data_IF_774833960029
#
_entry.id   IF_774833960029
#
_cell.length_a   1.000
_cell.length_b   1.000
_cell.length_c   1.000
_cell.angle_alpha   90.00
_cell.angle_beta   90.00
_cell.angle_gamma   90.00
#
_symmetry.space_group_name_H-M   'P 1'
#
loop_
_entity.id
_entity.type
_entity.pdbx_description
1 polymer ?
#
# COMPACT_ATOMS: atom_id res chain seq x y z
N UNK A 1 5.44 22.88 5.09
CA UNK A 1 5.58 21.99 4.54
C UNK A 1 5.17 21.82 2.69
N UNK A 2 4.86 22.25 2.33
CA UNK A 2 4.77 22.57 0.99
C UNK A 2 6.08 22.79 0.13
N UNK A 3 7.14 22.29 0.69
CA UNK A 3 8.31 22.45 -0.13
C UNK A 3 8.64 21.34 -0.86
N UNK A 4 9.00 21.43 -2.51
CA UNK A 4 9.25 20.43 -3.13
C UNK A 4 10.77 19.96 -2.75
N UNK A 5 10.40 18.34 -3.12
CA UNK A 5 11.88 17.63 -2.66
C UNK A 5 12.15 17.37 -4.12
N UNK A 6 13.99 17.66 -4.38
CA UNK A 6 14.69 17.88 -5.79
C UNK A 6 14.94 16.69 -5.56
N UNK A 7 15.45 15.62 -4.51
CA UNK A 7 16.37 14.35 -4.00
C UNK A 7 15.96 13.05 -4.28
N UNK A 8 14.35 13.14 -5.10
CA UNK A 8 13.97 11.97 -5.40
C UNK A 8 14.00 11.82 -7.27
N UNK A 9 14.64 11.29 -7.70
CA UNK A 9 14.59 10.80 -9.36
C UNK A 9 13.31 10.71 -9.26
N UNK A 10 12.45 11.01 -10.37
CA UNK A 10 11.45 10.95 -10.68
C UNK A 10 10.40 11.27 -9.93
N UNK A 11 10.16 12.14 -9.34
CA UNK A 11 9.19 12.58 -8.35
C UNK A 11 9.78 14.09 -7.94
N UNK A 12 10.66 15.21 -8.62
CA UNK A 12 11.40 16.08 -7.98
C UNK A 12 10.40 17.34 -8.02
N UNK A 13 9.08 17.00 -9.08
CA UNK A 13 8.34 17.95 -9.76
C UNK A 13 7.01 18.15 -8.98
N UNK A 14 6.76 17.13 -7.99
CA UNK A 14 5.71 17.17 -7.39
C UNK A 14 6.09 16.42 -5.88
N UNK A 15 6.81 15.61 -5.78
CA UNK A 15 6.94 15.41 -3.95
C UNK A 15 7.22 16.73 -3.18
N UNK A 16 6.40 16.92 -2.03
CA UNK A 16 6.50 17.98 -1.46
C UNK A 16 7.01 17.21 -0.07
N UNK A 17 7.33 18.05 0.63
CA UNK A 17 7.43 17.40 2.19
C UNK A 17 6.85 16.80 3.08
N UNK A 18 5.55 17.59 3.17
CA UNK A 18 3.95 16.97 3.36
C UNK A 18 3.58 15.61 3.02
N UNK A 19 4.36 15.41 1.89
CA UNK A 19 3.69 13.61 1.10
C UNK A 19 4.30 12.60 1.40
N UNK A 20 5.52 12.73 2.38
CA UNK A 20 6.83 12.20 3.06
C UNK A 20 6.01 11.01 4.01
N UNK A 21 6.30 10.11 4.53
CA UNK A 21 5.42 9.15 5.52
C UNK A 21 5.59 10.30 6.80
N UNK A 22 5.26 10.04 7.67
CA UNK A 22 5.04 10.38 9.41
C UNK A 22 6.38 10.81 9.41
N UNK A 23 7.59 9.41 9.78
CA UNK A 23 8.67 9.45 10.18
C UNK A 23 9.74 10.01 9.69
N UNK A 24 9.73 10.35 8.44
CA UNK A 24 10.29 11.07 7.39
C UNK A 24 10.39 12.63 7.53
N UNK A 25 9.55 12.71 8.12
CA UNK A 25 9.25 14.49 8.32
C UNK A 25 9.32 14.76 10.08
N UNK A 26 10.17 14.27 10.96
CA UNK A 26 10.56 14.54 12.22
C UNK A 26 12.01 15.38 12.24
N UNK A 27 11.70 16.10 13.04
CA UNK A 27 12.82 17.01 13.19
C UNK A 27 14.14 16.49 13.57
N UNK A 28 13.77 15.15 14.66
CA UNK A 28 14.87 14.31 14.87
C UNK A 28 14.49 12.59 14.23
N UNK A 29 15.31 12.45 13.10
CA UNK A 29 15.47 11.15 12.90
C UNK A 29 16.31 10.30 13.47
N UNK A 30 17.29 11.31 14.07
CA UNK A 30 18.29 9.92 14.96
C UNK A 30 17.55 9.71 15.85
N UNK A 31 16.77 10.30 16.99
CA UNK A 31 16.20 9.54 17.98
C UNK A 31 14.53 9.06 17.58
N UNK A 32 14.32 8.65 16.26
CA UNK A 32 12.89 8.43 15.87
C UNK A 32 13.49 6.51 15.56
N UNK A 33 12.93 5.97 16.37
CA UNK A 33 13.22 4.26 16.11
C UNK A 33 12.64 3.67 14.69
N UNK A 34 11.73 4.13 14.23
CA UNK A 34 10.75 3.97 13.10
C UNK A 34 11.41 4.03 11.99
N UNK A 35 12.05 5.86 12.09
CA UNK A 35 12.80 6.08 10.48
C UNK A 35 14.40 5.37 10.59
N UNK A 36 14.77 5.28 12.07
CA UNK A 36 16.23 4.46 11.63
C UNK A 36 16.17 2.88 11.17
N UNK A 37 14.79 2.26 11.86
CA UNK A 37 14.23 0.99 11.21
C UNK A 37 14.12 0.72 9.65
N UNK A 38 13.42 1.12 9.16
CA UNK A 38 13.19 1.87 7.74
C UNK A 38 14.46 2.00 6.95
N UNK A 39 15.24 2.99 7.32
CA UNK A 39 16.58 3.41 6.93
C UNK A 39 17.18 2.34 6.63
N UNK A 40 17.30 1.37 7.61
CA UNK A 40 18.13 0.04 7.76
C UNK A 40 18.00 -0.76 7.34
N UNK A 41 16.40 -1.09 6.93
CA UNK A 41 16.42 -1.84 6.08
C UNK A 41 15.65 -1.57 4.36
N UNK A 42 15.85 -0.76 4.24
CA UNK A 42 16.00 0.13 2.77
C UNK A 42 17.47 -0.06 2.13
N UNK A 43 18.52 0.50 3.00
CA UNK A 43 19.97 0.23 2.43
C UNK A 43 19.89 -1.45 2.03
N UNK A 44 19.66 -1.84 3.52
CA UNK A 44 19.96 -3.72 2.83
C UNK A 44 19.12 -4.42 1.54
N UNK A 45 18.54 -3.91 1.19
CA UNK A 45 17.33 -4.11 0.08
C UNK A 45 18.06 -3.89 -0.81
N UNK A 46 18.93 -3.45 -1.00
CA UNK A 46 19.87 -3.28 -2.46
C UNK A 46 21.52 -4.94 -2.53
N UNK A 47 21.22 -5.25 -1.21
CA UNK A 47 21.75 -6.74 -0.93
C UNK A 47 21.21 -7.67 -1.38
N UNK A 48 19.53 -7.69 -2.10
CA UNK A 48 18.89 -8.68 -1.85
C UNK A 48 19.51 -9.27 -3.53
N UNK A 49 18.72 -10.36 -3.66
CA UNK A 49 18.87 -10.85 -4.85
C UNK A 49 17.72 -10.73 -6.00
N UNK A 50 16.38 -10.18 -4.67
CA UNK A 50 15.50 -9.40 -5.63
C UNK A 50 14.63 -9.07 -4.73
N UNK A 51 13.42 -8.23 -5.09
CA UNK A 51 12.98 -7.52 -4.57
C UNK A 51 11.26 -8.08 -5.18
N UNK A 52 10.40 -8.52 -4.26
CA UNK A 52 9.00 -8.65 -4.50
C UNK A 52 7.92 -7.49 -3.98
N UNK A 53 7.11 -7.28 -5.05
CA UNK A 53 6.62 -5.80 -4.92
C UNK A 53 5.12 -5.49 -5.19
N UNK A 54 4.16 -5.22 -4.43
CA UNK A 54 3.10 -5.25 -4.44
C UNK A 54 2.36 -3.77 -5.56
N UNK A 55 3.05 -3.80 -6.45
CA UNK A 55 2.77 -2.87 -7.60
C UNK A 55 2.89 -3.24 -9.33
N UNK A 56 2.68 -2.76 -10.36
CA UNK A 56 2.43 -3.25 -11.49
C UNK A 56 3.21 -1.88 -12.65
N UNK A 57 3.73 -2.50 -13.30
CA UNK A 57 4.84 -1.51 -14.52
C UNK A 57 3.85 -0.32 -14.81
N UNK A 58 2.43 -0.36 -14.88
CA UNK A 58 2.22 0.44 -15.65
C UNK A 58 1.30 1.47 -14.11
N UNK A 59 1.36 1.25 -13.06
CA UNK A 59 1.61 1.98 -12.18
C UNK A 59 2.56 2.76 -11.40
N UNK A 60 3.90 2.33 -11.43
CA UNK A 60 4.92 2.72 -10.69
C UNK A 60 6.36 2.15 -11.84
N UNK A 61 6.27 2.62 -13.24
CA UNK A 61 6.89 1.87 -14.16
C UNK A 61 8.31 2.79 -14.36
N UNK A 62 8.26 4.42 -14.02
CA UNK A 62 9.33 5.27 -14.27
C UNK A 62 10.31 4.54 -12.62
N UNK A 63 9.23 5.14 -11.81
CA UNK A 63 9.59 4.73 -10.22
C UNK A 63 10.35 2.90 -10.06
N UNK A 64 9.75 2.32 -10.57
CA UNK A 64 10.54 0.60 -10.98
C UNK A 64 11.85 0.85 -11.43
N UNK A 65 12.01 1.64 -12.59
CA UNK A 65 13.37 1.85 -13.30
C UNK A 65 14.01 2.39 -12.48
N UNK A 66 14.02 3.44 -11.28
CA UNK A 66 14.92 3.76 -10.87
C UNK A 66 15.37 2.82 -9.61
N UNK A 67 14.56 2.12 -8.92
CA UNK A 67 14.43 1.01 -7.98
C UNK A 67 15.32 0.08 -8.81
N UNK A 68 15.41 -0.59 -10.21
CA UNK A 68 16.41 -1.13 -10.98
C UNK A 68 18.16 -1.19 -11.25
N UNK A 69 17.72 0.27 -10.99
CA UNK A 69 19.71 0.41 -10.77
C UNK A 69 19.93 0.39 -9.47
N UNK A 70 19.62 0.21 -8.61
CA UNK A 70 19.65 -0.54 -6.97
C UNK A 70 19.78 -1.74 -7.09
N UNK A 71 18.89 -2.60 -7.32
CA UNK A 71 18.51 -3.88 -7.34
C UNK A 71 18.03 -4.31 -8.59
N UNK A 72 18.83 -4.89 -9.65
CA UNK A 72 18.51 -4.97 -10.92
C UNK A 72 17.29 -6.33 -10.75
N UNK A 73 17.19 -7.17 -10.04
CA UNK A 73 15.69 -8.35 -10.25
C UNK A 73 14.47 -7.61 -9.61
N UNK A 74 13.93 -7.43 -10.04
CA UNK A 74 12.43 -6.77 -9.79
C UNK A 74 11.28 -7.07 -9.80
N UNK A 75 10.09 -8.00 -9.20
CA UNK A 75 9.03 -8.80 -9.41
C UNK A 75 7.89 -7.47 -8.54
N UNK A 76 7.16 -6.74 -9.75
CA UNK A 76 6.24 -6.17 -9.95
C UNK A 76 4.75 -7.51 -9.63
N UNK A 77 4.43 -7.99 -8.69
CA UNK A 77 3.39 -9.02 -8.93
C UNK A 77 2.00 -8.18 -8.20
N UNK A 78 1.71 -6.99 -8.08
CA UNK A 78 0.54 -5.98 -7.96
C UNK A 78 -0.34 -6.68 -9.08
N UNK A 79 -1.32 -5.86 -8.97
CA UNK A 79 -2.06 -5.98 -7.32
C UNK A 79 -2.65 -7.11 -6.88
N UNK A 80 -2.08 -7.55 -5.78
CA UNK A 80 -2.20 -9.02 -5.36
C UNK A 80 -3.62 -9.84 -5.12
N UNK A 81 -4.19 -8.55 -4.51
CA UNK A 81 -5.86 -9.09 -4.83
C UNK A 81 -6.25 -9.79 -5.99
N UNK A 82 -6.41 -8.98 -6.87
CA UNK A 82 -6.51 -8.74 -8.51
C UNK A 82 -6.19 -10.75 -8.71
N UNK A 83 -5.05 -10.64 -8.53
CA UNK A 83 -4.28 -12.04 -8.97
C UNK A 83 -4.66 -13.11 -7.93
N UNK A 84 -4.87 -12.78 -6.86
CA UNK A 84 -5.71 -13.92 -6.15
C UNK A 84 -6.66 -14.39 -6.91
N UNK A 85 -8.17 -13.26 -7.35
CA UNK A 85 -8.64 -13.53 -7.49
C UNK A 85 -9.13 -14.44 -8.93
N UNK A 86 -8.20 -13.75 -9.95
CA UNK A 86 -8.27 -14.62 -10.86
C UNK A 86 -7.62 -15.93 -10.73
N UNK A 87 -6.75 -16.11 -10.08
CA UNK A 87 -6.50 -17.91 -9.85
C UNK A 87 -7.42 -18.38 -9.07
N UNK A 88 -8.27 -17.79 -8.45
CA UNK A 88 -9.81 -18.45 -7.57
C UNK A 88 -10.51 -19.02 -8.63
N UNK A 89 -10.84 -18.26 -9.54
CA UNK A 89 -11.89 -18.15 -10.54
C UNK A 89 -11.80 -19.42 -12.03
N UNK A 90 -10.11 -19.06 -11.87
CA UNK A 90 -9.81 -20.41 -13.23
C UNK A 90 -9.37 -21.87 -12.16
N UNK A 91 -9.46 -21.80 -11.01
CA UNK A 91 -9.43 -23.52 -10.53
C UNK A 91 -10.51 -24.30 -9.92
N UNK A 92 -11.85 -23.62 -9.54
CA UNK A 92 -12.88 -24.38 -9.91
C UNK A 92 -13.59 -23.32 -9.90
N UNK A 93 -15.00 -23.46 -10.88
CA UNK A 93 -16.14 -22.21 -10.38
C UNK A 93 -17.19 -22.33 -9.01
N UNK A 94 -17.32 -20.99 -8.97
CA UNK A 94 -17.85 -20.64 -7.22
C UNK A 94 -16.63 -20.57 -6.28
N UNK A 95 -16.80 -19.33 -6.11
CA UNK A 95 -15.86 -18.86 -4.72
C UNK A 95 -16.65 -19.18 -3.27
N UNK A 96 -16.22 -19.94 -2.60
CA UNK A 96 -16.93 -20.14 -1.61
C UNK A 96 -15.36 -19.26 -0.61
N UNK A 97 -16.24 -17.81 0.02
CA UNK A 97 -15.67 -17.09 0.67
C UNK A 97 -14.56 -17.35 1.89
N UNK A 98 -14.76 -19.07 2.25
CA UNK A 98 -14.02 -19.77 3.22
C UNK A 98 -13.03 -20.28 3.23
N UNK A 99 -12.15 -20.25 1.74
CA UNK A 99 -11.23 -20.88 1.39
C UNK A 99 -9.71 -20.18 1.76
N UNK A 100 -9.98 -18.54 1.98
CA UNK A 100 -8.60 -17.64 2.04
C UNK A 100 -9.35 -16.20 2.80
N UNK A 101 -10.05 -16.62 3.80
CA UNK A 101 -9.94 -15.40 4.57
C UNK A 101 -8.54 -15.11 4.98
N UNK A 102 -7.86 -13.95 4.36
CA UNK A 102 -7.19 -13.77 5.00
C UNK A 102 -7.24 -12.70 6.11
N UNK A 103 -8.05 -12.28 6.91
CA UNK A 103 -8.90 -11.81 7.91
C UNK A 103 -8.62 -12.54 8.86
N UNK A 104 -7.82 -12.02 10.17
CA UNK A 104 -8.21 -12.63 11.30
C UNK A 104 -9.12 -12.83 12.33
N UNK A 105 -10.47 -12.12 11.94
CA UNK A 105 -11.34 -12.21 12.13
C UNK A 105 -12.89 -12.95 11.10
N UNK A 106 -13.76 -13.19 11.98
CA UNK A 106 -14.92 -13.51 10.81
C UNK A 106 -15.63 -12.24 9.95
N UNK A 107 -15.65 -12.96 9.16
CA UNK A 107 -16.27 -11.48 7.84
C UNK A 107 -17.61 -11.65 8.12
N UNK A 108 -18.22 -9.98 8.34
CA UNK A 108 -19.28 -9.83 8.28
C UNK A 108 -19.63 -9.67 7.16
N UNK A 109 -21.10 -10.17 6.93
CA UNK A 109 -21.20 -9.83 5.44
C UNK A 109 -22.62 -9.23 5.30
N UNK A 110 -22.99 -8.09 6.35
CA UNK A 110 -24.38 -8.00 6.38
C UNK A 110 -24.19 -6.64 5.92
N UNK A 111 -22.92 -6.17 5.79
CA UNK A 111 -22.76 -4.89 4.70
C UNK A 111 -22.75 -4.93 3.33
N UNK A 112 -22.57 -5.99 3.08
CA UNK A 112 -22.40 -6.49 1.39
C UNK A 112 -24.70 -6.71 1.17
N UNK A 113 -25.42 -7.01 2.17
CA UNK A 113 -26.58 -7.14 1.90
C UNK A 113 -27.42 -5.53 2.02
N UNK A 114 -26.40 -4.94 2.92
CA UNK A 114 -27.39 -3.84 2.60
C UNK A 114 -26.70 -2.82 1.72
N UNK A 115 -25.83 -2.85 1.13
CA UNK A 115 -24.68 -2.48 -0.02
C UNK A 115 -26.10 -2.89 -1.22
N UNK A 116 -26.58 -4.03 -1.52
CA UNK A 116 -27.42 -4.43 -2.51
C UNK A 116 -28.45 -3.64 -2.65
N UNK A 117 -29.45 -3.43 -1.71
CA UNK A 117 -30.19 -2.58 -1.64
C UNK A 117 -30.55 -0.89 -2.09
N UNK A 118 -29.37 -0.25 -2.32
CA UNK A 118 -29.08 1.00 -2.59
C UNK A 118 -29.29 1.32 -4.05
N UNK A 119 -29.72 2.59 -4.37
CA UNK A 119 -28.94 2.95 -5.80
C UNK A 119 -27.34 3.07 -6.26
N UNK A 120 -27.45 2.36 -7.66
CA UNK A 120 -25.95 2.45 -8.12
C UNK A 120 -25.61 4.08 -8.14
N UNK A 121 -23.99 3.93 -7.46
CA UNK A 121 -23.20 5.03 -7.04
C UNK A 121 -23.63 6.03 -6.05
N UNK A 122 -24.59 5.12 -5.14
CA UNK A 122 -25.48 6.31 -4.77
C UNK A 122 -24.88 6.45 -3.23
N UNK A 123 -23.36 5.45 -2.85
CA UNK A 123 -22.87 4.58 -1.71
C UNK A 123 -21.49 5.39 -1.66
N UNK A 124 -21.54 5.97 -0.18
CA UNK A 124 -19.31 6.73 -0.04
C UNK A 124 -19.19 5.36 0.68
N UNK A 125 -18.20 4.73 0.29
CA UNK A 125 -17.35 3.48 1.06
C UNK A 125 -16.53 4.75 2.23
N UNK A 126 -16.25 4.21 3.17
CA UNK A 126 -15.36 4.84 4.47
C UNK A 126 -14.90 3.87 5.29
N UNK A 127 -13.45 3.73 5.16
CA UNK A 127 -12.70 2.72 6.11
C UNK A 127 -11.44 3.23 6.59
N UNK A 128 -11.46 3.32 7.64
CA UNK A 128 -9.75 3.49 7.93
C UNK A 128 -9.13 2.29 8.90
N UNK A 129 -7.39 2.24 8.52
CA UNK A 129 -6.76 1.29 8.38
C UNK A 129 -6.87 0.55 9.87
N UNK A 130 -6.69 -0.49 10.47
CA UNK A 130 -6.38 -1.36 11.92
C UNK A 130 -5.99 -0.41 12.52
N UNK A 131 -4.82 0.09 12.63
CA UNK A 131 -3.96 0.68 13.05
C UNK A 131 -4.46 2.25 13.39
N UNK A 132 -5.55 2.88 12.98
CA UNK A 132 -5.84 4.63 12.76
C UNK A 132 -6.59 4.40 13.91
N UNK A 133 -6.56 5.10 15.11
CA UNK A 133 -7.78 5.33 15.87
C UNK A 133 -7.95 7.06 15.51
N UNK A 134 -9.20 7.08 15.47
CA UNK A 134 -10.10 8.79 15.25
C UNK A 134 -10.29 9.25 16.40
N UNK A 135 -10.02 10.27 16.81
CA UNK A 135 -10.32 11.42 17.82
C UNK A 135 -12.11 11.23 17.88
N UNK A 136 -12.25 11.42 19.08
CA UNK A 136 -13.93 11.80 19.37
C UNK A 136 -14.12 13.12 18.51
N UNK A 137 -15.02 13.54 17.72
CA UNK A 137 -15.43 14.64 17.30
C UNK A 137 -15.72 15.62 18.64
N UNK A 138 -15.06 16.82 18.65
CA UNK A 138 -15.17 17.99 19.69
C UNK A 138 -16.41 18.15 19.54
N UNK A 139 -17.68 18.16 19.61
CA UNK A 139 -19.23 18.55 19.85
C UNK A 139 -19.06 20.03 20.33
#
# INVERSE_FOLDING_TARGET
>A
MDRLIKSVPGMETFLRCRDLPTFCRASDVENNSVAQLVVKQTRKSTEAEALILNTFEELDGPILSQIRTKCPHIYAIGPIHAQLNARLKAKNGELTSSQFANSFWEVDRSCISWLDKQPNQSVIYAGASSIIFLPPSIT
#
